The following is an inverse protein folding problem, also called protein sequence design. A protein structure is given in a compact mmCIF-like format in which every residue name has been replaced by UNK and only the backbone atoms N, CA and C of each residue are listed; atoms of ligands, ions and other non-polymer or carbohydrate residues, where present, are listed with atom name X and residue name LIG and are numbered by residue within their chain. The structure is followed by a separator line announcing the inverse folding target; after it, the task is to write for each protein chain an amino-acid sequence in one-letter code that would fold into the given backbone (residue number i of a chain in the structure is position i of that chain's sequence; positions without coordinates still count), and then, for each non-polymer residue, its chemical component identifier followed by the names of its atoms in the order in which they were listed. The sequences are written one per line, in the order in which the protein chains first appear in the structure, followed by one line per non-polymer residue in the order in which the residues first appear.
data_IF_128935080029
#
_entry.id   IF_128935080029
#
_cell.length_a   1.000
_cell.length_b   1.000
_cell.length_c   1.000
_cell.angle_alpha   90.00
_cell.angle_beta   90.00
_cell.angle_gamma   90.00
#
_symmetry.space_group_name_H-M   'P 1'
#
loop_
_entity.id
_entity.type
_entity.pdbx_description
1 polymer ?
#
# COMPACT_ATOMS: atom_id res chain seq x y z
N UNK A 1 -10.07 -27.50 8.89
CA UNK A 1 -10.04 -26.44 9.23
C UNK A 1 -10.28 -25.99 7.60
N UNK A 2 -10.67 -24.04 7.73
CA UNK A 2 -11.17 -23.41 7.05
C UNK A 2 -10.65 -23.15 5.84
N UNK A 3 -10.76 -23.99 4.72
CA UNK A 3 -9.50 -23.34 3.31
C UNK A 3 -10.00 -21.57 3.18
N UNK A 4 -9.34 -20.61 3.36
CA UNK A 4 -9.64 -19.68 3.30
C UNK A 4 -8.62 -19.16 1.85
N UNK A 5 -7.58 -19.90 1.83
CA UNK A 5 -6.96 -19.69 0.44
C UNK A 5 -7.85 -19.91 -0.91
N UNK A 6 -8.34 -21.28 -0.99
CA UNK A 6 -9.22 -21.75 -1.77
C UNK A 6 -10.68 -21.30 -2.08
N UNK A 7 -10.65 -20.29 -1.03
CA UNK A 7 -12.38 -19.43 -1.38
C UNK A 7 -12.00 -18.56 -1.63
N UNK A 8 -10.82 -17.59 -1.40
CA UNK A 8 -10.13 -16.56 -1.69
C UNK A 8 -9.62 -16.71 -3.88
N UNK A 9 -9.27 -17.72 -3.54
CA UNK A 9 -9.48 -18.31 -5.22
C UNK A 9 -10.32 -18.45 -6.12
N UNK A 10 -11.61 -18.62 -5.12
CA UNK A 10 -12.92 -18.92 -6.30
C UNK A 10 -13.38 -17.21 -6.16
N UNK A 11 -13.42 -16.72 -5.45
CA UNK A 11 -13.38 -15.42 -5.42
C UNK A 11 -12.80 -14.40 -6.79
N UNK A 12 -11.59 -14.53 -6.48
CA UNK A 12 -10.82 -14.10 -8.09
C UNK A 12 -11.47 -14.47 -9.26
N UNK A 13 -11.81 -15.71 -8.93
CA UNK A 13 -12.20 -16.09 -10.80
C UNK A 13 -13.08 -15.59 -10.68
N UNK A 14 -14.50 -15.56 -10.12
CA UNK A 14 -15.88 -15.07 -9.76
C UNK A 14 -15.68 -13.73 -10.49
N UNK A 15 -14.96 -12.70 -9.57
CA UNK A 15 -14.60 -11.43 -10.18
C UNK A 15 -13.71 -11.37 -11.62
N UNK A 16 -12.69 -12.09 -12.34
CA UNK A 16 -12.54 -12.20 -13.30
C UNK A 16 -13.69 -12.56 -14.62
N UNK A 17 -14.57 -13.47 -14.48
CA UNK A 17 -15.69 -13.59 -15.35
C UNK A 17 -16.18 -12.10 -15.30
N UNK A 18 -16.99 -11.88 -13.46
CA UNK A 18 -17.89 -10.38 -13.49
C UNK A 18 -17.21 -8.86 -14.66
N UNK A 19 -15.68 -8.71 -14.42
CA UNK A 19 -14.81 -7.96 -15.07
C UNK A 19 -15.14 -8.03 -16.61
N UNK A 20 -14.96 -9.47 -17.26
CA UNK A 20 -14.73 -9.64 -18.62
C UNK A 20 -16.47 -9.43 -19.13
N UNK A 21 -17.40 -9.98 -18.09
CA UNK A 21 -18.61 -9.55 -18.69
C UNK A 21 -19.28 -8.14 -18.08
N UNK A 22 -18.25 -7.03 -18.43
CA UNK A 22 -18.44 -6.19 -17.35
C UNK A 22 -20.00 -6.11 -16.23
N UNK A 23 -19.72 -6.45 -15.61
CA UNK A 23 -20.63 -6.97 -14.35
C UNK A 23 -20.09 -6.65 -12.77
N UNK A 24 -19.42 -4.84 -13.14
CA UNK A 24 -18.97 -4.75 -12.11
C UNK A 24 -19.25 -4.57 -10.83
N UNK A 25 -20.70 -4.82 -10.44
CA UNK A 25 -20.70 -4.50 -9.02
C UNK A 25 -20.50 -6.24 -8.68
N UNK A 26 -20.90 -6.65 -8.84
CA UNK A 26 -20.22 -8.08 -8.76
C UNK A 26 -19.07 -8.43 -9.13
N UNK A 27 -18.09 -7.83 -9.75
CA UNK A 27 -17.16 -8.08 -9.89
C UNK A 27 -16.40 -7.19 -8.11
N UNK A 28 -16.56 -6.05 -7.67
CA UNK A 28 -16.75 -5.45 -6.26
C UNK A 28 -16.90 -6.31 -5.35
N UNK A 29 -18.36 -6.77 -5.30
CA UNK A 29 -18.44 -7.86 -4.12
C UNK A 29 -17.26 -9.03 -4.51
N UNK A 30 -17.01 -9.52 -5.45
CA UNK A 30 -16.23 -10.98 -5.17
C UNK A 30 -14.80 -10.43 -4.96
N UNK A 31 -14.20 -8.98 -5.15
CA UNK A 31 -13.09 -8.46 -4.40
C UNK A 31 -12.97 -8.54 -3.18
N UNK A 32 -13.90 -7.45 -3.01
CA UNK A 32 -13.92 -7.60 -1.47
C UNK A 32 -14.35 -8.73 -0.48
N UNK A 33 -14.90 -9.89 -0.85
CA UNK A 33 -14.91 -11.07 -0.29
C UNK A 33 -13.38 -11.70 -0.49
N UNK A 34 -12.42 -11.64 -1.41
CA UNK A 34 -11.16 -11.90 -1.94
C UNK A 34 -10.42 -11.25 -0.49
N UNK A 35 -10.50 -10.07 -0.22
CA UNK A 35 -9.72 -9.44 0.27
C UNK A 35 -9.93 -9.66 2.00
N UNK A 36 -11.31 -9.96 2.38
CA UNK A 36 -11.90 -10.79 3.82
C UNK A 36 -11.63 -12.06 4.32
N UNK A 37 -11.45 -12.93 2.83
CA UNK A 37 -10.55 -14.36 3.42
C UNK A 37 -9.36 -14.53 2.96
N UNK A 38 -8.46 -13.30 2.34
CA UNK A 38 -7.09 -13.11 3.04
C UNK A 38 -6.70 -12.56 3.81
N UNK A 39 -7.11 -11.47 4.73
CA UNK A 39 -7.43 -10.94 5.98
C UNK A 39 -7.48 -12.26 7.26
N UNK A 40 -8.67 -12.55 7.11
CA UNK A 40 -8.86 -14.08 7.82
C UNK A 40 -8.03 -14.80 7.61
N UNK A 41 -7.14 -15.12 6.77
CA UNK A 41 -5.90 -16.24 5.89
C UNK A 41 -5.06 -15.42 6.73
N UNK A 42 -4.13 -14.51 6.82
CA UNK A 42 -3.34 -13.74 6.98
C UNK A 42 -3.30 -13.80 9.26
N UNK A 43 -5.08 -13.65 10.09
CA UNK A 43 -4.66 -13.50 11.46
C UNK A 43 -4.33 -14.88 11.40
N UNK A 44 -5.11 -15.80 10.62
CA UNK A 44 -4.92 -17.56 11.47
C UNK A 44 -3.59 -17.83 11.43
N UNK A 45 -2.95 -17.27 10.65
CA UNK A 45 -1.46 -17.82 9.95
C UNK A 45 -0.49 -16.97 10.95
N UNK A 46 -1.15 -16.35 11.82
CA UNK A 46 -0.03 -15.06 12.05
C UNK A 46 0.66 -14.33 11.38
N UNK A 47 0.26 -13.65 10.39
CA UNK A 47 1.09 -13.12 9.18
C UNK A 47 1.73 -11.83 10.09
N UNK A 48 2.64 -11.22 9.69
CA UNK A 48 3.46 -9.86 9.99
C UNK A 48 2.40 -8.76 9.51
N UNK A 49 2.56 -7.70 9.62
CA UNK A 49 1.80 -6.68 9.20
C UNK A 49 2.71 -6.15 7.57
N UNK A 50 3.48 -6.59 7.07
CA UNK A 50 4.07 -6.64 6.21
C UNK A 50 4.01 -7.40 5.16
N UNK A 51 3.64 -8.46 5.54
CA UNK A 51 3.10 -9.76 5.08
C UNK A 51 1.42 -9.57 4.66
N UNK A 52 0.65 -8.87 5.93
CA UNK A 52 -0.87 -9.34 5.50
C UNK A 52 -0.95 -7.61 4.93
N UNK A 53 0.14 -6.88 4.78
CA UNK A 53 -0.54 -5.90 3.41
C UNK A 53 -0.18 -6.23 1.88
N UNK A 54 0.86 -6.67 2.07
CA UNK A 54 0.89 -7.54 0.26
C UNK A 54 -0.71 -8.56 0.06
N UNK A 55 -0.64 -9.16 0.68
CA UNK A 55 -2.20 -10.14 0.26
C UNK A 55 -3.30 -9.14 0.12
N UNK A 56 -3.42 -8.20 1.17
CA UNK A 56 -4.95 -7.28 1.01
C UNK A 56 -4.61 -6.35 0.26
N UNK A 57 -3.33 -5.88 -0.34
CA UNK A 57 -2.68 -4.81 -1.82
C UNK A 57 -3.28 -6.06 -3.17
N UNK A 58 -3.15 -7.09 -3.04
CA UNK A 58 -3.43 -7.91 -3.84
C UNK A 58 -4.51 -8.08 -5.18
N UNK A 59 -5.95 -7.94 -4.19
CA UNK A 59 -6.93 -8.16 -5.27
C UNK A 59 -7.31 -6.25 -5.79
N UNK A 60 -6.05 -4.93 -5.43
CA UNK A 60 -6.18 -3.90 -5.74
C UNK A 60 -6.35 -3.79 -7.16
N UNK A 61 -5.04 -5.23 -7.69
CA UNK A 61 -4.42 -4.99 -9.35
C UNK A 61 -5.92 -5.25 -9.74
N UNK A 62 -6.95 -6.31 -9.73
CA UNK A 62 -8.47 -6.43 -10.11
C UNK A 62 -9.07 -5.02 -10.33
N UNK A 63 -8.87 -4.40 -8.83
CA UNK A 63 -9.88 -3.75 -8.59
C UNK A 63 -9.31 -1.96 -9.66
N UNK A 64 -8.13 -1.60 -9.50
CA UNK A 64 -7.38 -0.84 -10.52
C UNK A 64 -7.91 -1.05 -12.49
N UNK A 65 -7.68 -2.24 -12.14
CA UNK A 65 -8.61 -2.60 -13.72
C UNK A 65 -9.94 -1.94 -14.12
N UNK A 66 -10.99 -2.66 -13.07
CA UNK A 66 -12.01 -2.26 -13.04
C UNK A 66 -12.24 -0.49 -13.18
N UNK A 67 -11.36 -0.01 -11.89
CA UNK A 67 -11.44 1.59 -12.29
C UNK A 67 -11.23 2.21 -13.71
N UNK A 68 -10.08 1.55 -13.85
CA UNK A 68 -9.57 1.73 -15.64
C UNK A 68 -10.56 1.84 -16.69
N UNK A 69 -10.94 0.63 -17.08
CA UNK A 69 -12.46 0.37 -17.72
C UNK A 69 -13.30 1.62 -17.49
N UNK A 70 -13.89 2.13 -16.33
CA UNK A 70 -14.72 2.79 -15.76
C UNK A 70 -14.32 4.03 -16.41
N UNK A 71 -13.36 4.38 -16.55
CA UNK A 71 -12.70 5.49 -16.57
C UNK A 71 -12.30 6.70 -15.39
N UNK A 72 -12.20 6.15 -13.98
CA UNK A 72 -11.94 6.46 -12.96
C UNK A 72 -10.19 6.34 -13.19
N UNK A 73 -9.73 7.28 -13.92
CA UNK A 73 -8.09 6.89 -14.07
C UNK A 73 -7.04 7.28 -12.56
N UNK A 74 -7.66 8.42 -11.91
CA UNK A 74 -7.23 8.88 -10.70
C UNK A 74 -7.17 7.59 -9.39
N UNK A 75 -8.62 6.92 -9.30
CA UNK A 75 -8.71 6.30 -8.59
C UNK A 75 -7.80 4.64 -8.61
N UNK A 76 -7.79 4.40 -9.94
CA UNK A 76 -7.14 3.47 -10.72
C UNK A 76 -5.89 3.34 -10.37
N UNK A 77 -5.22 5.02 -10.75
CA UNK A 77 -3.72 4.93 -10.27
C UNK A 77 -3.53 4.76 -8.55
N UNK A 78 -4.33 5.01 -7.73
CA UNK A 78 -4.36 4.93 -6.23
C UNK A 78 -3.97 3.58 -5.77
N UNK A 79 -5.44 2.55 -6.70
CA UNK A 79 -5.15 1.33 -6.29
C UNK A 79 -4.08 0.65 -6.36
N UNK A 80 -3.36 0.90 -8.35
CA UNK A 80 -2.07 -0.16 -8.51
C UNK A 80 -0.97 0.59 -8.00
N UNK A 81 -1.28 2.16 -7.48
CA UNK A 81 0.19 2.10 -6.54
C UNK A 81 -0.08 1.86 -4.97
N UNK A 82 -0.81 1.26 -4.69
CA UNK A 82 -0.96 0.60 -3.18
C UNK A 82 -0.44 -1.00 -3.47
N UNK A 83 -0.71 -1.71 -4.47
CA UNK A 83 -0.24 -3.32 -4.90
C UNK A 83 1.34 -2.84 -5.04
N UNK A 84 1.63 -1.73 -5.69
CA UNK A 84 3.52 -1.78 -6.00
C UNK A 84 4.10 -1.04 -4.64
N UNK A 85 3.45 -0.50 -4.32
CA UNK A 85 3.92 0.08 -2.63
C UNK A 85 4.15 -0.46 -1.80
N UNK A 86 3.10 -1.88 -1.21
CA UNK A 86 3.43 -3.08 -0.80
C UNK A 86 3.98 -4.15 -1.03
N UNK A 87 3.99 -4.66 -2.54
CA UNK A 87 5.26 -5.25 -3.01
C UNK A 87 6.48 -4.54 -2.61
N UNK A 88 6.82 -3.38 -3.07
CA UNK A 88 8.14 -3.10 -3.12
C UNK A 88 8.96 -2.89 -1.51
N UNK A 89 8.05 -2.29 -0.45
CA UNK A 89 8.73 -2.48 0.72
C UNK A 89 8.44 -3.91 1.54
N UNK A 90 7.92 -4.59 0.76
CA UNK A 90 8.26 -6.31 1.18
C UNK A 90 9.17 -6.98 0.22
N UNK A 91 10.01 -5.82 -0.75
CA UNK A 91 11.07 -6.59 -1.27
C UNK A 91 10.63 -7.59 -2.14
N UNK A 92 9.50 -7.70 -2.95
CA UNK A 92 9.17 -8.45 -3.93
C UNK A 92 9.36 -8.55 -5.04
N UNK A 93 9.33 -9.21 -5.96
CA UNK A 93 9.72 -8.66 -7.16
C UNK A 93 8.41 -7.74 -8.15
N UNK A 94 9.08 -6.45 -7.85
CA UNK A 94 8.17 -5.53 -9.03
C UNK A 94 8.45 -5.50 -10.29
N UNK A 95 9.34 -5.38 -11.19
CA UNK A 95 9.40 -5.04 -12.36
C UNK A 95 8.36 -4.92 -13.03
N UNK A 96 7.44 -6.50 -13.20
CA UNK A 96 5.95 -6.42 -13.98
C UNK A 96 5.01 -4.87 -13.23
N UNK A 97 5.07 -4.51 -11.81
CA UNK A 97 4.01 -3.96 -11.22
C UNK A 97 4.72 -2.23 -11.60
N UNK A 98 6.16 -2.32 -11.94
CA UNK A 98 6.42 -1.22 -12.43
C UNK A 98 5.87 -0.28 -13.71
N UNK A 99 5.75 -1.82 -14.81
CA UNK A 99 5.60 -1.39 -16.19
C UNK A 99 3.67 -0.93 -15.99
N UNK A 100 3.10 -1.85 -14.92
CA UNK A 100 1.79 -1.62 -15.34
C UNK A 100 1.64 -0.05 -14.74
N UNK A 101 2.43 0.46 -13.36
CA UNK A 101 1.80 1.89 -12.26
C UNK A 101 2.28 2.65 -13.57
N UNK A 102 3.48 2.66 -14.50
CA UNK A 102 3.46 3.50 -15.68
C UNK A 102 2.60 3.91 -16.47
N UNK A 103 1.68 2.89 -17.08
CA UNK A 103 0.99 2.80 -17.87
C UNK A 103 -0.82 3.21 -17.25
N UNK A 104 -0.69 3.33 -16.04
CA UNK A 104 -2.02 3.87 -15.42
C UNK A 104 -1.29 5.36 -15.20
N UNK A 105 -0.16 5.88 -14.57
CA UNK A 105 0.20 7.33 -14.43
C UNK A 105 -0.27 7.50 -15.67
N UNK A 106 0.29 7.46 -16.98
CA UNK A 106 0.48 7.90 -18.37
C UNK A 106 -1.30 8.11 -18.45
N UNK A 107 -2.14 7.58 -17.89
CA UNK A 107 -3.42 7.43 -18.26
C UNK A 107 -4.42 8.68 -17.03
N UNK A 108 -3.85 8.94 -15.87
CA UNK A 108 -4.10 9.81 -15.27
C UNK A 108 -3.39 11.29 -15.12
N UNK A 109 -2.52 11.29 -15.92
CA UNK A 109 -1.83 12.63 -15.83
C UNK A 109 -1.17 13.01 -17.38
N UNK A 110 -1.86 12.48 -18.46
CA UNK A 110 -1.76 12.54 -19.62
C UNK A 110 -0.12 13.07 -20.10
N UNK A 111 0.90 12.18 -19.27
CA UNK A 111 2.57 12.75 -20.16
C UNK A 111 2.73 13.43 -19.61
N UNK A 112 1.70 14.69 -18.69
CA UNK A 112 2.19 16.18 -18.35
C UNK A 112 3.59 16.46 -17.28
N UNK A 113 4.10 15.23 -16.36
CA UNK A 113 5.06 14.66 -15.57
C UNK A 113 5.57 13.58 -15.90
N UNK A 114 6.59 13.74 -15.46
CA UNK A 114 7.69 12.40 -15.69
C UNK A 114 7.01 11.19 -14.37
N UNK A 115 6.93 9.98 -15.25
CA UNK A 115 6.57 8.54 -14.20
C UNK A 115 7.85 8.67 -13.07
N UNK A 116 8.76 8.93 -13.31
CA UNK A 116 10.09 7.92 -12.89
C UNK A 116 10.43 9.09 -11.36
N UNK A 117 10.12 10.55 -11.57
CA UNK A 117 9.88 11.76 -10.07
C UNK A 117 8.52 10.77 -9.34
N UNK A 118 7.38 10.38 -10.11
CA UNK A 118 6.02 9.70 -9.20
C UNK A 118 6.65 8.54 -8.57
N UNK A 119 7.50 7.45 -9.34
CA UNK A 119 7.91 6.29 -8.75
C UNK A 119 8.87 6.72 -7.58
N UNK A 120 9.72 7.71 -7.97
CA UNK A 120 11.09 7.92 -6.55
C UNK A 120 9.98 8.25 -5.49
N UNK A 121 9.06 9.11 -5.52
CA UNK A 121 8.38 9.70 -4.11
C UNK A 121 7.21 8.38 -3.92
N UNK A 122 6.82 7.87 -4.54
CA UNK A 122 5.81 6.76 -3.76
C UNK A 122 6.94 5.54 -3.84
N UNK A 123 8.37 5.85 -3.69
CA UNK A 123 9.19 4.64 -2.73
C UNK A 123 9.81 5.26 -1.48
N UNK A 124 9.88 6.77 -1.79
CA UNK A 124 9.71 7.45 -0.55
C UNK A 124 9.17 7.60 0.47
N UNK A 125 7.90 6.93 -0.07
CA UNK A 125 6.18 7.21 0.95
C UNK A 125 6.78 6.41 2.47
N UNK A 126 6.78 6.64 3.63
CA UNK A 126 7.43 6.25 4.98
C UNK A 126 5.71 4.81 5.03
N UNK A 127 4.97 5.09 4.96
CA UNK A 127 3.84 4.48 4.83
C UNK A 127 3.15 3.51 3.70
N UNK A 128 2.78 2.38 3.93
CA UNK A 128 2.55 1.94 2.95
C UNK A 128 1.01 1.11 2.96
N UNK A 129 0.51 2.15 3.49
CA UNK A 129 -1.24 1.31 3.70
C UNK A 129 -1.96 2.26 2.47
N UNK A 130 -2.80 1.69 2.07
CA UNK A 130 -3.76 2.66 0.74
C UNK A 130 -3.92 3.90 0.98
N UNK A 131 -4.42 3.95 2.40
CA UNK A 131 -5.25 5.36 2.57
C UNK A 131 -4.01 6.63 2.78
N UNK A 132 -2.68 6.48 2.98
CA UNK A 132 -1.51 6.72 2.87
C UNK A 132 -1.17 7.05 1.39
N UNK A 133 -1.08 5.67 0.53
CA UNK A 133 -0.93 5.96 -0.68
C UNK A 133 -2.05 6.77 -1.70
N UNK A 134 -3.31 6.54 -1.21
CA UNK A 134 -4.17 7.27 -2.29
C UNK A 134 -4.08 8.54 -2.11
N UNK A 135 -4.07 8.98 -0.52
CA UNK A 135 -3.64 10.56 -0.37
C UNK A 135 -2.49 11.21 -1.12
N UNK A 136 -1.25 11.01 -1.72
CA UNK A 136 -0.36 10.59 -2.12
C UNK A 136 -0.57 10.96 -3.54
N UNK A 137 -0.96 9.88 -4.12
CA UNK A 137 -1.55 9.80 -5.15
C UNK A 137 -2.59 11.05 -5.75
N UNK A 138 -3.93 11.17 -4.80
CA UNK A 138 -5.14 12.04 -5.22
C UNK A 138 -4.43 13.63 -4.68
N UNK A 139 -3.86 14.13 -4.16
CA UNK A 139 -3.98 14.66 -3.71
C UNK A 139 -2.34 15.45 -3.30
N UNK A 140 -1.01 14.96 -3.45
CA UNK A 140 -0.21 15.70 -2.75
C UNK A 140 0.40 15.90 -4.23
N UNK A 141 0.95 14.58 -4.93
CA UNK A 141 1.57 14.45 -6.15
C UNK A 141 0.93 15.42 -7.38
N UNK A 142 -0.39 15.80 -7.34
CA UNK A 142 -0.75 16.70 -8.58
C UNK A 142 0.15 18.15 -8.30
N UNK A 143 -0.12 18.39 -6.51
CA UNK A 143 0.21 19.45 -6.39
C UNK A 143 1.82 19.90 -5.92
N UNK A 144 2.76 18.70 -6.72
CA UNK A 144 4.14 19.02 -5.97
C UNK A 144 4.62 19.51 -7.65
N UNK A 145 5.21 20.79 -7.35
CA UNK A 145 6.05 21.46 -8.33
C UNK A 145 6.66 21.02 -9.60
N UNK A 146 6.59 21.06 -10.84
CA UNK A 146 7.76 21.03 -12.24
C UNK A 146 8.81 21.39 -11.84
N UNK A 147 9.43 20.48 -11.25
CA UNK A 147 11.29 20.81 -11.49
C UNK A 147 11.44 20.63 -12.82
N UNK A 148 11.36 21.63 -13.57
CA UNK A 148 12.51 21.58 -14.85
C UNK A 148 14.04 21.28 -14.68
N UNK A 149 14.56 19.64 -15.19
CA UNK A 149 15.42 18.96 -14.99
C UNK A 149 16.75 20.13 -14.41
N UNK A 150 16.74 21.25 -14.07
CA UNK A 150 18.15 21.39 -13.63
C UNK A 150 18.05 21.09 -11.79
N UNK A 151 18.42 20.05 -11.24
CA UNK A 151 19.14 20.00 -10.21
C UNK A 151 19.34 18.35 -9.48
N UNK A 152 19.87 17.58 -10.15
CA UNK A 152 20.19 16.25 -9.55
C UNK A 152 20.67 15.85 -8.52
N UNK A 153 21.17 17.63 -7.92
CA UNK A 153 22.17 17.66 -6.72
C UNK A 153 20.95 17.79 -5.69
N UNK A 154 19.61 18.43 -5.67
CA UNK A 154 19.46 18.44 -4.88
C UNK A 154 17.63 17.76 -4.17
N UNK A 155 18.18 16.20 -4.79
CA UNK A 155 16.94 15.20 -4.96
C UNK A 155 17.16 14.55 -3.50
N UNK A 156 18.57 14.55 -2.67
CA UNK A 156 18.22 14.13 -1.18
C UNK A 156 17.64 14.99 -0.32
N UNK A 157 17.71 16.19 -0.10
CA UNK A 157 17.80 17.39 0.65
C UNK A 157 16.08 17.82 0.47
N UNK A 158 15.59 18.07 -0.69
CA UNK A 158 13.79 18.03 -0.99
C UNK A 158 13.44 16.78 -1.00
N UNK A 159 13.67 15.77 -0.97
CA UNK A 159 12.76 14.23 -0.85
C UNK A 159 12.96 14.34 0.73
N UNK A 160 13.79 14.28 1.45
CA UNK A 160 13.89 14.21 3.51
C UNK A 160 13.09 15.48 3.49
N UNK A 161 13.05 17.17 2.91
CA UNK A 161 12.09 18.31 3.49
C UNK A 161 10.65 17.93 2.85
N UNK A 162 10.70 17.38 1.96
CA UNK A 162 8.71 17.44 1.55
C UNK A 162 8.39 16.11 1.68
N UNK A 163 9.40 15.39 1.81
CA UNK A 163 8.55 13.98 2.92
C UNK A 163 8.05 14.60 4.52
N UNK A 164 8.77 15.58 5.18
CA UNK A 164 8.97 15.79 6.16
C UNK A 164 7.65 16.44 6.74
N UNK A 165 7.53 17.17 5.86
CA UNK A 165 6.22 17.96 5.30
C UNK A 165 4.97 17.13 5.19
N UNK A 166 5.10 16.61 4.43
CA UNK A 166 4.21 15.49 4.20
C UNK A 166 3.72 14.34 5.17
N UNK A 167 4.75 13.75 6.45
CA UNK A 167 4.80 13.11 7.42
C UNK A 167 4.15 14.35 8.71
N UNK A 168 4.48 15.44 8.62
CA UNK A 168 3.76 16.16 9.99
C UNK A 168 2.66 16.65 9.57
N UNK A 169 2.11 16.85 8.18
CA UNK A 169 0.53 16.74 8.08
C UNK A 169 -0.27 15.91 8.07
N UNK A 170 0.20 14.53 7.77
CA UNK A 170 -0.32 13.35 7.89
C UNK A 170 -0.41 12.63 9.74
N UNK A 171 0.62 13.34 10.54
CA UNK A 171 0.43 13.12 11.67
C UNK A 171 -0.15 14.30 12.51
N UNK A 172 -0.61 14.87 12.23
CA UNK A 172 -1.25 15.72 12.83
C UNK A 172 -3.14 14.92 13.26
N UNK A 173 -3.40 14.95 14.96
CA UNK A 173 -4.19 14.25 14.66
C UNK A 173 -5.57 14.98 14.48
N UNK A 174 -6.45 14.95 13.61
CA UNK A 174 -7.79 14.88 13.00
C UNK A 174 -8.40 14.39 14.63
N UNK A 175 -8.97 14.64 15.68
CA UNK A 175 -9.75 14.83 16.28
C UNK A 175 -11.16 14.19 15.66
N UNK A 176 -11.29 13.27 15.13
CA UNK A 176 -13.13 12.58 14.66
C UNK A 176 -12.92 11.95 15.83
N UNK A 177 -14.16 12.42 16.69
CA UNK A 177 -14.87 11.80 17.32
C UNK A 177 -14.97 10.03 17.51
N UNK A 178 -15.04 9.16 17.84
CA UNK A 178 -14.78 7.99 17.79
C UNK A 178 -16.50 7.77 18.12
N UNK A 179 -17.09 6.86 17.72
CA UNK A 179 -18.10 6.09 18.10
C UNK A 179 -18.40 4.78 16.88
N UNK A 180 -18.18 4.13 17.47
CA UNK A 180 -18.45 2.52 16.92
C UNK A 180 -18.06 1.49 18.42
N UNK A 181 -18.56 1.25 19.22
CA UNK A 181 -18.82 0.05 20.05
C UNK A 181 -20.32 -0.26 19.19
N UNK A 182 -20.37 -1.61 18.76
CA UNK A 182 -21.56 -1.79 18.40
C UNK A 182 -21.44 -3.94 17.66
N UNK A 183 -21.74 -4.71 18.14
CA UNK A 183 -22.24 -6.06 17.26
C UNK A 183 -23.49 -5.54 16.48
N UNK A 184 -23.53 -5.45 15.78
CA UNK A 184 -24.73 -5.62 15.17
C UNK A 184 -24.88 -6.91 14.08
N UNK A 185 -26.19 -7.66 15.37
CA UNK A 185 -26.58 -8.65 14.68
C UNK A 185 -27.50 -8.12 13.56
N UNK A 186 -27.81 -8.36 11.87
CA UNK A 186 -28.47 -7.91 11.35
C UNK A 186 -29.54 -9.76 10.59
N UNK A 187 -31.04 -10.25 10.84
CA UNK A 187 -31.80 -10.45 10.38
C UNK A 187 -31.88 -9.86 9.26
N UNK A 188 -32.18 -10.53 8.15
CA UNK A 188 -32.64 -9.71 6.72
C UNK A 188 -34.17 -9.93 7.31
N UNK A 189 -34.54 -8.76 6.48
CA UNK A 189 -35.98 -8.13 6.19
C UNK A 189 -36.11 -8.30 4.76
N UNK A 190 -36.79 -8.83 3.82
CA UNK A 190 -37.07 -8.87 2.48
C UNK A 190 -37.98 -7.73 2.46
N UNK A 191 -37.34 -7.30 1.28
CA UNK A 191 -38.35 -5.85 0.94
C UNK A 191 -37.65 -5.07 0.59
N UNK A 192 -36.43 -4.32 -0.43
CA UNK A 192 -36.69 -3.21 -0.98
C UNK A 192 -35.42 -3.49 -2.33
N UNK A 193 -36.20 -3.27 -3.76
CA UNK A 193 -35.58 -3.08 -4.51
C UNK A 193 -35.17 -1.86 -5.12
N UNK A 194 -33.94 -1.66 -5.92
CA UNK A 194 -33.71 -0.30 -6.76
C UNK A 194 -32.89 0.57 -5.63
N UNK A 195 -31.86 1.44 -7.09
CA UNK A 195 -31.02 2.97 -6.00
C UNK A 195 -29.94 2.09 -5.13
N UNK A 196 -29.17 1.36 -5.12
CA UNK A 196 -28.03 0.99 -4.22
C UNK A 196 -26.55 1.12 -4.90
N UNK A 197 -26.27 3.20 -5.16
CA UNK A 197 -25.37 3.49 -5.81
C UNK A 197 -24.14 3.04 -4.25
N UNK A 198 -23.64 1.64 -4.68
CA UNK A 198 -22.30 1.06 -3.43
C UNK A 198 -21.03 2.42 -3.17
N UNK A 199 -21.23 3.39 -2.57
CA UNK A 199 -19.60 3.53 -2.29
C UNK A 199 -18.31 2.50 -1.97
N UNK A 200 -17.31 2.81 -2.46
CA UNK A 200 -16.03 1.90 -2.20
C UNK A 200 -16.38 2.22 -1.04
N UNK A 201 -15.94 0.40 -0.14
CA UNK A 201 -16.39 -0.17 0.94
C UNK A 201 -15.39 1.10 1.79
N UNK A 202 -15.82 1.67 2.96
CA UNK A 202 -15.05 2.06 4.09
C UNK A 202 -13.71 1.47 4.34
N UNK A 203 -12.65 1.74 3.95
CA UNK A 203 -11.14 1.68 4.49
C UNK A 203 -11.44 1.50 5.83
N UNK A 204 -10.29 0.49 6.64
CA UNK A 204 -9.96 0.37 7.98
C UNK A 204 -8.89 0.83 8.12
N UNK A 205 -9.15 2.18 9.24
CA UNK A 205 -7.81 2.89 9.46
C UNK A 205 -6.96 2.04 10.02
N UNK A 206 -6.15 1.57 9.58
CA UNK A 206 -4.72 0.88 10.07
C UNK A 206 -3.76 1.35 10.98
N UNK A 207 -4.06 2.37 11.34
CA UNK A 207 -3.02 3.85 11.97
C UNK A 207 -2.72 2.69 13.44
N UNK A 208 -3.65 2.09 14.15
CA UNK A 208 -3.77 1.93 15.16
C UNK A 208 -2.68 0.43 15.44
N UNK A 209 -2.66 -0.33 14.03
CA UNK A 209 -1.73 -1.43 14.55
C UNK A 209 -0.49 -1.13 14.51
N UNK A 210 0.30 -0.14 14.23
CA UNK A 210 1.39 0.52 14.98
C UNK A 210 1.42 1.14 16.29
N UNK A 211 0.07 1.12 16.86
CA UNK A 211 0.55 1.33 18.83
C UNK A 211 0.29 0.61 19.52
N UNK A 212 -0.03 -0.63 19.34
CA UNK A 212 0.07 -1.77 20.20
C UNK A 212 1.47 -2.49 20.52
N UNK A 213 2.05 -1.70 19.88
CA UNK A 213 3.60 -2.08 20.36
C UNK A 213 4.71 -0.99 21.32
N UNK A 214 3.68 0.09 21.47
CA UNK A 214 4.47 0.75 22.12
C UNK A 214 4.11 1.33 23.88
N UNK A 215 2.86 0.39 23.93
CA UNK A 215 2.75 0.29 25.52
C UNK A 215 3.38 -1.39 26.27
N UNK A 216 4.34 -1.35 26.25
CA UNK A 216 4.75 -3.39 27.21
C UNK A 216 6.51 -2.56 27.28
N UNK A 217 6.80 -2.69 28.73
CA UNK A 217 8.00 -2.55 29.46
C UNK A 217 9.22 -2.79 28.14
N UNK A 218 10.05 -1.50 28.29
CA UNK A 218 11.58 -2.12 27.39
C UNK A 218 12.34 -3.60 27.81
N UNK A 219 11.49 -4.76 27.84
CA UNK A 219 12.57 -6.04 27.29
C UNK A 219 11.32 -6.93 26.77
N UNK A 220 11.93 -7.51 25.25
CA UNK A 220 11.20 -8.40 24.58
C UNK A 220 12.00 -8.95 24.21
N UNK A 221 12.00 -10.07 24.44
CA UNK A 221 12.51 -11.74 24.05
C UNK A 221 13.89 -12.06 22.67
N UNK A 222 15.02 -12.12 23.84
CA UNK A 222 15.50 -13.48 24.40
C UNK A 222 16.58 -14.11 23.15
N UNK A 223 17.10 -13.55 22.15
CA UNK A 223 17.81 -13.48 21.24
C UNK A 223 18.93 -12.78 20.74
N UNK A 224 19.99 -12.92 20.49
CA UNK A 224 21.25 -12.12 20.90
C UNK A 224 21.17 -11.10 19.15
N UNK A 225 21.71 -9.87 18.69
CA UNK A 225 21.85 -9.33 17.89
C UNK A 225 23.11 -9.80 17.02
N UNK A 226 21.77 -10.70 15.80
CA UNK A 226 22.79 -11.51 15.08
C UNK A 226 24.28 -10.76 14.55
N UNK A 227 25.29 -11.59 14.70
CA UNK A 227 26.72 -11.12 14.13
C UNK A 227 27.11 -10.95 13.27
N UNK A 228 26.35 -10.27 12.33
CA UNK A 228 26.34 -10.39 10.84
C UNK A 228 26.73 -8.51 10.52
N UNK A 229 26.36 -8.27 11.48
CA UNK A 229 26.18 -6.23 11.33
C UNK A 229 28.03 -5.89 11.97
N UNK A 230 28.80 -6.85 12.66
CA UNK A 230 29.60 -6.30 13.60
C UNK A 230 30.99 -6.64 12.21
N UNK A 231 30.76 -7.76 11.35
CA UNK A 231 31.85 -8.45 10.60
C UNK A 231 31.93 -7.23 9.51
N UNK A 232 30.70 -6.72 9.38
CA UNK A 232 30.59 -5.93 7.76
C UNK A 232 31.47 -4.35 8.50
N UNK A 233 31.33 -4.02 9.17
CA UNK A 233 32.14 -2.89 10.05
C UNK A 233 33.69 -2.78 10.62
N UNK A 234 34.28 -4.09 11.24
CA UNK A 234 35.31 -4.88 10.98
C UNK A 234 35.91 -5.02 9.55
N UNK A 235 35.27 -5.40 8.69
CA UNK A 235 36.16 -5.40 7.57
C UNK A 235 36.66 -4.36 7.44
N UNK A 236 35.41 -3.32 6.68
CA UNK A 236 35.93 -1.69 6.05
C UNK A 236 37.37 -1.68 6.53
N UNK A 237 37.73 -1.02 8.69
CA UNK A 237 38.69 -0.49 9.21
C UNK A 237 39.84 -1.17 8.78
N UNK A 238 39.48 -2.84 8.49
CA UNK A 238 41.20 -3.22 8.28
C UNK A 238 41.38 -2.90 6.80
N UNK A 239 40.83 -2.78 6.12
CA UNK A 239 41.08 -2.34 4.27
C UNK A 239 41.62 -1.56 4.25
N UNK A 240 40.96 0.07 4.99
CA UNK A 240 41.36 1.54 5.29
C UNK A 240 42.69 1.34 6.11
N UNK A 241 43.30 0.41 6.68
CA UNK A 241 44.43 0.56 7.90
C UNK A 241 45.59 0.13 6.40
N UNK A 242 45.27 -1.19 5.62
CA UNK A 242 46.12 -1.57 4.68
C UNK A 242 46.18 -0.84 3.65
N UNK A 243 45.22 0.27 3.17
CA UNK A 243 45.86 0.96 1.77
C UNK A 243 46.68 2.15 3.03
N UNK A 244 47.04 2.13 3.97
CA UNK A 244 47.44 3.58 4.40
C UNK A 244 48.75 3.25 4.84
N UNK A 245 49.18 1.83 4.74
CA UNK A 245 50.91 1.26 5.32
C UNK A 245 51.59 0.57 3.57
N UNK A 246 50.86 0.77 3.25
CA UNK A 246 51.05 0.43 1.22
C UNK A 246 51.65 1.78 0.30
N UNK A 247 50.81 2.52 1.23
CA UNK A 247 51.22 4.03 0.21
C UNK A 247 51.90 4.79 0.92
#
# INVERSE_FOLDING_TARGET
MEDYLGKAANEKQAAKIAIRERRFDDAWRHLSNQKILYLKHAHRERFSAMHTLVIDSSPHEDMANILRIEGKHGNALSNISYTYKAAYTANRPTITLERKLEAYYNRAYKNNKPFKRFLSLLKALPNSDFGSVKMFVEKFYPLAPDISDESATLEKKVVENTGRRIVEQATKPQVLKNNYQGVIHIKPKENDLNDAKYPEPAYLKTSNIAQDASNGDGKILGYPTSDWVVGLVAGLVILVIFIWIIG
#
